data_IF_759912866211
#
_entry.id   IF_759912866211
#
_cell.length_a   1.000
_cell.length_b   1.000
_cell.length_c   1.000
_cell.angle_alpha   90.00
_cell.angle_beta   90.00
_cell.angle_gamma   90.00
#
_symmetry.space_group_name_H-M   'P 1'
#
loop_
_entity.id
_entity.type
_entity.pdbx_description
1 polymer ?
#
# COMPACT_ATOMS: atom_id res chain seq x y z
N UNK A 1 -26.33 4.33 8.42
CA UNK A 1 -25.05 4.34 9.20
C UNK A 1 -24.06 3.93 8.23
N UNK A 2 -23.10 4.77 7.78
CA UNK A 2 -22.01 4.43 6.37
C UNK A 2 -21.21 3.80 7.07
N UNK A 3 -20.52 2.21 6.57
CA UNK A 3 -19.78 1.60 7.32
C UNK A 3 -18.16 2.15 6.53
N UNK A 4 -17.47 2.41 7.18
CA UNK A 4 -16.07 2.94 6.93
C UNK A 4 -15.09 2.59 7.38
N UNK A 5 -13.85 2.06 7.33
CA UNK A 5 -12.52 2.04 7.85
C UNK A 5 -11.71 3.21 8.06
N UNK A 6 -11.20 3.30 8.97
CA UNK A 6 -9.36 4.01 8.98
C UNK A 6 -8.60 3.52 9.05
N UNK A 7 -7.77 3.48 7.66
CA UNK A 7 -6.68 2.55 7.50
C UNK A 7 -5.59 3.44 7.04
N UNK A 8 -4.74 3.18 7.95
CA UNK A 8 -3.55 3.94 8.05
C UNK A 8 -2.24 2.83 8.02
N UNK A 9 -1.15 3.10 7.70
CA UNK A 9 0.33 2.06 7.87
C UNK A 9 1.11 3.14 8.98
N UNK A 10 2.18 2.04 8.88
CA UNK A 10 3.23 2.41 9.86
C UNK A 10 4.15 3.45 9.86
N UNK A 11 4.09 4.26 8.52
CA UNK A 11 5.18 5.01 8.60
C UNK A 11 6.52 5.22 9.36
N UNK A 12 6.45 6.00 9.66
CA UNK A 12 7.62 6.22 10.68
C UNK A 12 7.69 6.00 12.17
N UNK A 13 6.49 5.56 12.69
CA UNK A 13 5.89 5.32 13.98
C UNK A 13 6.16 4.00 14.37
N UNK A 14 6.50 3.97 15.38
CA UNK A 14 7.50 2.81 16.51
C UNK A 14 6.71 1.39 16.38
N UNK A 15 5.51 1.72 16.74
CA UNK A 15 4.25 0.71 17.05
C UNK A 15 3.10 0.84 16.31
N UNK A 16 2.44 -0.43 16.23
CA UNK A 16 1.09 -0.30 15.76
C UNK A 16 0.48 0.42 16.89
N UNK A 17 0.57 -0.02 18.11
CA UNK A 17 -0.15 0.96 19.34
C UNK A 17 -0.06 2.65 19.23
N UNK A 18 1.19 3.30 18.86
CA UNK A 18 1.49 4.38 18.51
C UNK A 18 0.62 5.17 17.19
N UNK A 19 0.59 3.98 16.52
CA UNK A 19 -0.68 4.74 14.98
C UNK A 19 -1.88 4.76 15.41
N UNK A 20 -2.46 3.83 16.26
CA UNK A 20 -3.78 3.86 16.82
C UNK A 20 -3.85 4.76 17.79
N UNK A 21 -3.11 5.31 18.18
CA UNK A 21 -3.43 6.55 19.68
C UNK A 21 -3.05 7.95 18.26
N UNK A 22 -2.30 7.82 17.37
CA UNK A 22 -2.14 9.07 16.42
C UNK A 22 -3.84 9.00 16.16
N UNK A 23 -4.39 8.16 15.34
CA UNK A 23 -5.63 8.18 14.85
C UNK A 23 -6.68 8.38 16.07
N UNK A 24 -6.89 8.23 16.99
CA UNK A 24 -7.41 8.70 18.38
C UNK A 24 -7.49 9.73 18.69
N UNK A 25 -6.13 10.34 18.54
CA UNK A 25 -5.91 12.47 18.20
C UNK A 25 -6.61 12.64 17.58
N UNK A 26 -6.27 12.65 16.40
CA UNK A 26 -6.77 13.33 15.59
C UNK A 26 -8.22 13.57 15.39
N UNK A 27 -9.18 11.73 15.74
CA UNK A 27 -10.64 11.89 15.39
C UNK A 27 -11.64 11.52 16.22
N UNK A 28 -11.13 11.70 17.93
CA UNK A 28 -11.85 11.36 18.57
C UNK A 28 -12.50 10.12 18.99
N UNK A 29 -13.48 10.30 19.63
CA UNK A 29 -14.83 8.95 19.95
C UNK A 29 -15.47 8.95 18.34
N UNK A 30 -15.00 10.18 17.44
CA UNK A 30 -15.92 9.54 16.07
C UNK A 30 -15.11 8.10 15.49
N UNK A 31 -14.29 7.41 15.85
CA UNK A 31 -13.45 6.49 14.94
C UNK A 31 -12.93 5.75 16.40
N UNK A 32 -14.34 4.72 16.52
CA UNK A 32 -14.20 3.23 17.30
C UNK A 32 -12.64 2.46 16.98
N UNK A 33 -12.24 1.96 18.35
CA UNK A 33 -11.04 1.27 17.47
C UNK A 33 -11.10 0.01 16.74
N UNK A 34 -12.22 -0.91 16.71
CA UNK A 34 -12.77 -1.80 15.69
C UNK A 34 -12.63 -1.26 14.29
N UNK A 35 -12.83 0.31 14.08
CA UNK A 35 -13.02 0.76 12.64
C UNK A 35 -11.59 0.99 11.86
N UNK A 36 -10.37 0.85 13.23
CA UNK A 36 -9.07 1.41 12.87
C UNK A 36 -8.27 0.07 12.70
N UNK A 37 -7.62 -0.13 11.10
CA UNK A 37 -6.89 -0.78 10.75
C UNK A 37 -5.92 -0.61 10.18
N UNK A 38 -4.37 -0.97 11.00
CA UNK A 38 -2.68 -0.55 10.70
C UNK A 38 -2.58 -1.39 9.83
N UNK A 39 -1.46 -1.47 9.31
CA UNK A 39 -1.07 -2.31 8.30
C UNK A 39 0.69 -1.90 8.44
N UNK A 40 1.47 -2.84 7.60
CA UNK A 40 2.93 -2.56 7.97
C UNK A 40 3.45 -1.63 7.15
N UNK A 41 4.27 -0.92 7.02
CA UNK A 41 5.37 0.10 6.85
C UNK A 41 4.65 1.05 5.79
N UNK A 42 4.28 0.81 4.32
CA UNK A 42 3.58 2.09 3.08
C UNK A 42 2.83 0.97 2.62
N UNK A 43 1.84 1.74 2.22
CA UNK A 43 0.86 1.13 2.03
C UNK A 43 1.08 0.80 0.05
N UNK A 44 1.40 2.31 -0.49
CA UNK A 44 1.86 2.25 -1.93
C UNK A 44 2.94 1.08 -2.55
N UNK A 45 3.62 0.32 -1.72
CA UNK A 45 3.78 -0.87 -1.75
C UNK A 45 2.71 -2.26 -2.51
N UNK A 46 1.53 -2.02 -1.62
CA UNK A 46 0.42 -2.76 -2.57
C UNK A 46 -0.19 -2.76 -3.73
N UNK A 47 0.47 -1.20 -5.00
CA UNK A 47 0.75 -1.33 -6.05
C UNK A 47 1.26 -2.02 -6.71
N UNK A 48 2.19 -2.41 -6.53
CA UNK A 48 3.54 -3.24 -6.52
C UNK A 48 3.10 -4.75 -7.06
N UNK A 49 2.44 -5.36 -5.53
CA UNK A 49 2.66 -6.83 -5.17
C UNK A 49 1.58 -7.32 -6.37
N UNK A 50 0.34 -6.52 -6.76
CA UNK A 50 -0.31 -6.84 -7.74
C UNK A 50 0.22 -7.17 -9.29
N UNK A 51 1.50 -6.45 -9.20
CA UNK A 51 2.13 -6.68 -11.09
C UNK A 51 2.66 -7.23 -11.58
N UNK A 52 1.93 -8.19 -12.85
CA UNK A 52 1.78 -9.13 -13.46
C UNK A 52 3.27 -9.07 -14.55
N UNK A 53 3.44 -7.83 -15.01
CA UNK A 53 4.27 -7.27 -16.00
C UNK A 53 4.23 -6.81 -17.11
N UNK A 54 5.00 -6.08 -17.32
CA UNK A 54 4.54 -4.82 -18.53
C UNK A 54 6.25 -4.39 -19.22
N UNK A 55 5.98 -4.72 -20.20
CA UNK A 55 7.19 -3.85 -21.49
C UNK A 55 7.57 -2.83 -21.27
N UNK A 56 6.44 -1.89 -20.99
CA UNK A 56 6.90 -0.18 -20.76
C UNK A 56 7.55 -0.30 -19.66
N UNK A 57 7.10 -1.20 -18.59
CA UNK A 57 8.07 -1.17 -17.69
C UNK A 57 8.98 -1.83 -17.19
N UNK A 58 9.32 -2.84 -18.21
CA UNK A 58 10.76 -3.50 -18.05
C UNK A 58 11.95 -2.96 -18.01
N UNK A 59 12.10 -1.38 -18.17
CA UNK A 59 13.08 -1.00 -17.84
C UNK A 59 13.55 -0.21 -16.38
N UNK A 60 12.26 -0.40 -15.55
CA UNK A 60 11.98 -0.29 -14.08
C UNK A 60 12.92 -1.17 -13.26
N UNK A 61 13.56 -0.71 -12.68
CA UNK A 61 14.36 -1.93 -11.51
C UNK A 61 13.41 -1.89 -10.35
N UNK A 62 12.08 -2.46 -10.35
CA UNK A 62 11.72 -2.98 -9.23
C UNK A 62 11.97 -3.64 -8.40
N UNK A 63 11.96 -3.68 -6.86
CA UNK A 63 12.23 -5.12 -6.26
C UNK A 63 11.40 -6.19 -5.99
N UNK A 64 12.08 -7.63 -5.89
CA UNK A 64 11.53 -9.02 -6.04
C UNK A 64 10.52 -8.32 -4.62
N UNK A 65 10.92 -8.20 -3.73
CA UNK A 65 10.09 -7.95 -2.28
C UNK A 65 9.66 -6.18 -2.27
N UNK A 66 7.98 -6.17 -2.58
CA UNK A 66 7.29 -4.96 -2.83
C UNK A 66 7.14 -4.47 -1.42
N UNK A 67 7.35 -5.29 -0.53
CA UNK A 67 6.79 -4.92 0.84
C UNK A 67 7.45 -3.79 1.45
N UNK A 68 6.97 -2.64 1.69
CA UNK A 68 7.98 -1.44 2.52
C UNK A 68 8.40 -0.46 1.36
N UNK A 69 8.22 -1.07 0.24
CA UNK A 69 8.64 -0.06 -0.94
C UNK A 69 7.89 1.73 -0.67
N UNK A 70 8.38 2.38 -0.72
CA UNK A 70 7.89 3.92 -0.30
C UNK A 70 7.64 4.60 -1.62
N UNK A 71 6.44 4.69 -2.02
CA UNK A 71 6.36 5.95 -2.84
C UNK A 71 7.34 6.41 -3.76
N UNK A 72 8.31 7.31 -3.01
CA UNK A 72 9.66 7.73 -3.64
C UNK A 72 10.08 6.87 -4.07
N UNK A 73 10.82 5.71 -3.57
CA UNK A 73 11.55 5.22 -4.10
C UNK A 73 10.98 3.97 -5.38
N UNK A 74 9.26 3.72 -5.88
CA UNK A 74 8.94 3.74 -7.32
C UNK A 74 8.68 5.27 -7.89
N UNK A 75 8.94 6.07 -7.19
CA UNK A 75 8.87 7.32 -8.43
C UNK A 75 10.28 7.67 -8.92
N UNK A 76 11.61 7.43 -8.26
CA UNK A 76 12.73 7.12 -8.40
C UNK A 76 12.96 6.48 -9.61
N UNK A 77 12.74 4.93 -9.14
CA UNK A 77 12.68 3.96 -9.83
C UNK A 77 12.05 4.36 -11.40
N UNK A 78 11.01 5.05 -11.80
CA UNK A 78 10.30 5.00 -13.08
C UNK A 78 11.47 6.70 -13.16
N UNK A 79 11.88 7.21 -12.78
CA UNK A 79 12.13 8.39 -13.46
C UNK A 79 13.54 8.10 -13.93
N UNK A 80 14.45 7.13 -12.81
CA UNK A 80 16.06 6.21 -13.74
C UNK A 80 15.20 6.01 -14.74
N UNK A 81 14.61 5.07 -15.10
CA UNK A 81 14.29 4.21 -16.39
C UNK A 81 13.71 5.39 -17.19
N UNK A 82 13.44 6.49 -17.32
CA UNK A 82 13.07 7.36 -18.11
C UNK A 82 12.00 7.65 -18.49
N UNK A 83 10.82 7.55 -17.52
CA UNK A 83 9.33 7.48 -17.58
C UNK A 83 8.93 7.90 -16.69
N UNK A 84 7.61 9.02 -17.00
CA UNK A 84 7.09 9.48 -15.94
C UNK A 84 6.19 8.51 -14.97
N UNK A 85 6.58 9.13 -13.71
CA UNK A 85 5.79 8.09 -12.51
C UNK A 85 4.48 7.83 -12.43
N UNK A 86 3.40 8.92 -13.10
CA UNK A 86 1.93 8.70 -13.17
C UNK A 86 1.87 8.00 -14.27
N UNK A 87 2.47 7.88 -15.78
CA UNK A 87 1.88 7.06 -16.93
C UNK A 87 2.37 5.71 -15.94
N UNK A 88 3.88 5.45 -15.36
CA UNK A 88 4.31 4.59 -15.03
C UNK A 88 2.94 3.38 -14.41
N UNK A 89 2.63 4.62 -12.93
CA UNK A 89 2.06 3.94 -12.03
C UNK A 89 0.27 3.50 -12.56
N UNK A 90 -0.01 4.23 -13.81
CA UNK A 90 -1.31 4.05 -14.27
C UNK A 90 -1.06 2.55 -15.09
N UNK A 91 -0.08 2.50 -15.93
CA UNK A 91 0.32 1.31 -16.68
C UNK A 91 0.42 -0.02 -15.61
N UNK A 92 0.36 -0.05 -14.66
CA UNK A 92 1.10 -0.78 -13.31
C UNK A 92 -0.35 -1.09 -12.72
N UNK A 93 -1.11 -0.41 -12.49
CA UNK A 93 -2.70 -0.75 -12.08
C UNK A 93 -3.66 -0.96 -13.38
N UNK A 94 -2.85 -1.27 -14.59
CA UNK A 94 -4.11 -1.46 -16.03
C UNK A 94 -3.92 -2.86 -15.59
N UNK A 95 -3.06 -3.82 -15.05
CA UNK A 95 -2.76 -5.28 -14.89
C UNK A 95 -2.67 -5.57 -13.85
N UNK A 96 -3.27 -4.99 -13.00
CA UNK A 96 -3.31 -5.19 -11.41
C UNK A 96 -4.24 -7.14 -10.80
N UNK A 97 -3.60 -7.33 -10.49
CA UNK A 97 -4.21 -8.66 -10.05
C UNK A 97 -4.21 -8.44 -8.66
N UNK A 98 -5.35 -8.44 -7.91
CA UNK A 98 -5.66 -8.85 -6.46
C UNK A 98 -5.37 -10.33 -5.53
N UNK A 99 -5.41 -11.53 -6.39
CA UNK A 99 -4.96 -12.56 -5.69
C UNK A 99 -3.52 -12.22 -5.94
N UNK A 100 -3.10 -12.54 -6.33
CA UNK A 100 -1.52 -12.32 -6.61
C UNK A 100 -0.90 -11.27 -6.22
N UNK A 101 -1.64 -10.26 -5.72
CA UNK A 101 -1.15 -9.04 -4.81
C UNK A 101 -0.99 -9.72 -3.22
N UNK A 102 -2.46 -10.32 -3.00
CA UNK A 102 -2.29 -10.58 -1.63
C UNK A 102 -1.87 -12.20 -1.34
N UNK A 103 -0.93 -12.85 -1.74
CA UNK A 103 0.01 -13.94 -1.99
C UNK A 103 1.41 -13.28 -1.73
N UNK A 104 1.93 -11.86 -2.39
CA UNK A 104 2.90 -11.16 -2.37
C UNK A 104 3.01 -10.31 -1.31
N UNK A 105 2.06 -9.70 -0.48
CA UNK A 105 1.77 -9.07 0.34
C UNK A 105 1.04 -9.15 1.69
N UNK A 106 1.79 -9.87 2.65
CA UNK A 106 1.11 -9.69 4.21
C UNK A 106 0.25 -8.46 4.62
N UNK A 107 1.11 -7.30 4.38
CA UNK A 107 0.08 -6.56 4.78
C UNK A 107 -1.11 -6.29 4.21
N UNK A 108 -1.53 -6.40 2.70
CA UNK A 108 -2.39 -5.94 1.99
C UNK A 108 -3.53 -7.33 2.20
N UNK A 109 -2.71 -8.94 2.45
CA UNK A 109 -4.05 -9.90 2.50
C UNK A 109 -4.28 -9.54 4.05
N UNK A 110 -3.57 -9.21 5.03
CA UNK A 110 -4.11 -8.79 6.35
C UNK A 110 -5.59 -7.69 6.31
N UNK A 111 -5.10 -6.47 5.35
CA UNK A 111 -6.23 -5.73 5.38
C UNK A 111 -7.46 -6.07 4.44
N UNK A 112 -7.16 -7.25 3.47
CA UNK A 112 -8.64 -8.08 3.02
C UNK A 112 -9.57 -8.95 3.59
N UNK A 113 -8.28 -9.66 4.83
CA UNK A 113 -9.16 -10.79 5.73
C UNK A 113 -9.76 -9.28 6.70
N UNK A 114 -9.62 -8.06 6.77
CA UNK A 114 -10.45 -7.50 7.66
C UNK A 114 -11.89 -7.03 7.40
N UNK A 115 -11.65 -6.56 5.98
CA UNK A 115 -12.57 -6.48 5.31
C UNK A 115 -13.52 -7.64 4.88
N UNK A 116 -13.42 -8.92 4.92
CA UNK A 116 -14.24 -9.72 4.68
C UNK A 116 -13.92 -10.00 2.54
N UNK A 117 -12.83 -9.63 2.54
CA UNK A 117 -12.77 -9.69 0.85
C UNK A 117 -11.68 -10.94 0.73
#
# INVERSE_FOLDING_TARGET
MMDYYALMDMDSRPCYTACREHLRRLFGDLLPPERIIVTNRSIEAWYLSGYTGSRYLKKMRLPALTEGVRASEFRDAATSAGLDPTTALAELLSRYDLSQARQRSPSLEYFCRKLGI
#
